data_IF_840567576026
#
_entry.id   IF_840567576026
#
_cell.length_a   1.000
_cell.length_b   1.000
_cell.length_c   1.000
_cell.angle_alpha   90.00
_cell.angle_beta   90.00
_cell.angle_gamma   90.00
#
_symmetry.space_group_name_H-M   'P 1'
#
loop_
_entity.id
_entity.type
_entity.pdbx_description
1 polymer ?
#
# COMPACT_ATOMS: atom_id res chain seq x y z
N UNK A 1 -24.71 13.49 50.09
CA UNK A 1 -23.37 13.81 49.60
C UNK A 1 -23.79 12.75 48.33
N UNK A 2 -23.93 12.50 47.30
CA UNK A 2 -23.87 11.75 46.19
C UNK A 2 -23.07 12.17 44.71
N UNK A 3 -22.23 11.33 45.07
CA UNK A 3 -20.66 11.21 44.01
C UNK A 3 -21.57 10.77 42.71
N UNK A 4 -21.58 11.75 41.85
CA UNK A 4 -22.01 11.92 40.55
C UNK A 4 -20.83 10.38 39.38
N UNK A 5 -20.29 9.28 39.56
CA UNK A 5 -19.69 9.01 38.85
C UNK A 5 -20.27 8.97 37.23
N UNK A 6 -19.70 10.18 36.56
CA UNK A 6 -19.88 10.68 35.23
C UNK A 6 -18.58 9.82 34.27
N UNK A 7 -19.73 7.93 34.18
CA UNK A 7 -19.19 7.65 32.96
C UNK A 7 -18.97 8.36 32.37
N UNK A 8 -17.49 9.13 31.42
CA UNK A 8 -16.83 9.67 30.39
C UNK A 8 -17.45 8.52 29.68
N UNK A 9 -17.97 8.60 28.50
CA UNK A 9 -18.29 7.47 27.53
C UNK A 9 -17.74 8.21 26.63
N UNK A 10 -16.32 8.26 26.63
CA UNK A 10 -15.16 8.41 25.41
C UNK A 10 -14.93 7.44 25.04
N UNK A 11 -15.96 7.95 23.86
CA UNK A 11 -16.24 6.91 22.46
C UNK A 11 -14.34 5.96 22.27
N UNK A 12 -13.84 4.84 22.63
CA UNK A 12 -12.78 4.33 22.55
C UNK A 12 -12.75 3.83 20.73
N UNK A 13 -12.07 5.65 19.95
CA UNK A 13 -12.01 5.81 18.92
C UNK A 13 -10.96 3.36 18.69
N UNK A 14 -11.77 3.36 17.88
CA UNK A 14 -11.11 1.67 17.71
C UNK A 14 -9.82 1.67 17.46
N UNK A 15 -8.85 1.66 18.39
CA UNK A 15 -7.51 1.27 18.09
C UNK A 15 -7.01 0.63 17.01
N UNK A 16 -6.77 1.52 15.98
CA UNK A 16 -6.27 1.16 14.07
C UNK A 16 -4.76 0.08 14.95
N UNK A 17 -5.19 -1.04 14.37
CA UNK A 17 -4.31 -1.92 14.35
C UNK A 17 -2.84 -1.73 13.48
N UNK A 18 -1.65 -1.70 14.06
CA UNK A 18 0.00 -0.92 13.05
C UNK A 18 0.10 -2.66 12.41
N UNK A 19 0.30 -1.61 11.25
CA UNK A 19 1.01 -2.71 10.34
C UNK A 19 1.72 -4.35 10.88
N UNK A 20 1.43 -5.13 10.76
CA UNK A 20 2.32 -6.58 11.05
C UNK A 20 3.87 -6.55 11.31
N UNK A 21 4.17 -5.93 9.75
CA UNK A 21 5.52 -5.77 9.28
C UNK A 21 6.53 -4.37 8.94
N UNK A 22 5.89 -3.38 10.18
CA UNK A 22 6.62 -2.16 10.45
C UNK A 22 7.07 -2.10 11.74
N UNK A 23 8.04 -1.11 11.85
CA UNK A 23 9.03 -0.45 13.02
C UNK A 23 8.12 0.72 12.99
N UNK A 24 7.50 1.30 14.15
CA UNK A 24 7.10 2.76 14.48
C UNK A 24 8.62 3.75 14.23
N UNK A 25 8.64 4.69 13.96
CA UNK A 25 9.61 5.28 13.65
C UNK A 25 9.53 6.53 14.97
N UNK A 26 8.21 7.02 14.75
CA UNK A 26 7.58 7.73 16.09
C UNK A 26 6.27 8.88 15.61
N UNK A 27 6.26 9.72 16.03
CA UNK A 27 4.70 10.61 15.59
C UNK A 27 6.09 12.29 14.73
N UNK A 28 5.51 12.54 13.67
CA UNK A 28 5.69 13.64 13.18
C UNK A 28 4.12 14.65 12.42
N UNK A 29 4.07 15.55 13.20
CA UNK A 29 2.92 16.62 13.00
C UNK A 29 1.65 15.72 13.12
N UNK A 30 1.81 15.07 14.02
CA UNK A 30 0.18 14.21 14.52
C UNK A 30 0.32 13.02 13.75
N UNK A 31 0.97 12.50 13.02
CA UNK A 31 1.15 11.84 12.56
C UNK A 31 1.94 10.23 12.89
N UNK A 32 1.50 9.19 12.92
CA UNK A 32 2.68 8.02 13.47
C UNK A 32 3.74 7.19 12.06
N UNK A 33 4.80 7.51 11.95
CA UNK A 33 5.63 6.94 11.03
C UNK A 33 5.70 5.81 11.00
N UNK A 34 5.62 4.75 10.26
CA UNK A 34 6.38 3.50 9.89
C UNK A 34 7.43 3.03 9.35
N UNK A 35 8.58 2.18 9.77
CA UNK A 35 9.29 1.29 8.41
C UNK A 35 8.79 0.04 8.25
N UNK A 36 8.52 -0.07 6.80
CA UNK A 36 8.51 -1.60 6.45
C UNK A 36 9.98 -2.28 6.87
N UNK A 37 9.86 -3.31 7.15
CA UNK A 37 10.79 -4.07 7.30
C UNK A 37 11.18 -4.74 6.04
N UNK A 38 10.60 -4.72 4.64
CA UNK A 38 11.35 -4.88 3.39
C UNK A 38 12.19 -3.55 2.83
N UNK A 39 12.10 -2.25 3.42
CA UNK A 39 12.79 -1.52 2.96
C UNK A 39 14.05 -1.85 3.69
N UNK A 40 15.05 -2.08 5.10
CA UNK A 40 15.66 -2.33 6.14
C UNK A 40 16.43 -3.21 5.50
N UNK A 41 15.69 -4.72 5.39
CA UNK A 41 16.37 -5.64 4.18
C UNK A 41 17.25 -5.32 2.73
N UNK A 42 16.17 -4.33 2.34
CA UNK A 42 16.59 -3.94 0.50
C UNK A 42 18.26 -2.96 0.83
N UNK A 43 18.14 -2.10 2.08
CA UNK A 43 18.82 -1.17 2.71
C UNK A 43 20.29 -2.02 2.80
N UNK A 44 20.03 -3.12 3.89
CA UNK A 44 20.88 -4.37 4.31
C UNK A 44 21.65 -4.60 2.81
N UNK A 45 21.14 -4.93 2.07
CA UNK A 45 21.47 -5.84 0.83
C UNK A 45 22.46 -4.62 -0.25
N UNK A 46 21.56 -3.39 -0.05
CA UNK A 46 22.66 -2.08 -0.78
C UNK A 46 23.77 -2.14 -0.25
N UNK A 47 23.98 -1.53 1.22
CA UNK A 47 25.51 -1.47 1.75
C UNK A 47 25.83 -2.75 1.61
N UNK A 48 25.55 -4.08 1.94
CA UNK A 48 26.69 -5.20 1.38
C UNK A 48 27.42 -5.03 0.15
N UNK A 49 26.27 -4.94 -0.83
CA UNK A 49 26.35 -5.02 -1.86
C UNK A 49 28.19 -3.81 -2.33
N UNK A 50 27.70 -2.89 -1.99
CA UNK A 50 28.66 -1.42 -2.12
C UNK A 50 29.68 -2.01 -0.75
N UNK A 51 29.85 -2.63 -0.01
CA UNK A 51 30.81 -3.03 0.82
C UNK A 51 31.87 -3.80 0.02
N UNK A 52 30.93 -4.72 -0.56
CA UNK A 52 31.92 -5.86 -1.24
C UNK A 52 32.28 -5.72 -2.71
N UNK A 53 31.80 -4.23 -3.37
CA UNK A 53 32.26 -4.54 -4.57
C UNK A 53 32.69 -2.56 -4.62
N UNK A 54 32.92 -1.75 -3.76
CA UNK A 54 33.71 -0.40 -4.05
C UNK A 54 35.08 -0.35 -3.85
N UNK A 55 35.58 -1.63 -3.39
CA UNK A 55 37.21 -2.08 -3.29
C UNK A 55 37.50 -2.56 -5.37
N UNK A 56 36.45 -2.72 -6.15
CA UNK A 56 37.16 -3.10 -7.48
C UNK A 56 37.55 -2.03 -7.85
N UNK A 57 38.66 -1.98 -8.96
CA UNK A 57 39.35 -1.39 -9.88
C UNK A 57 37.72 -0.93 -11.25
N UNK A 58 37.16 0.66 -11.11
CA UNK A 58 35.66 0.93 -12.06
C UNK A 58 34.74 1.79 -10.89
N UNK A 59 34.81 0.62 -9.95
CA UNK A 59 33.83 1.00 -8.74
C UNK A 59 33.84 1.52 -7.80
N UNK A 60 34.80 3.01 -8.01
CA UNK A 60 34.96 3.68 -6.99
C UNK A 60 34.21 4.83 -6.62
N UNK A 61 32.90 4.80 -7.25
CA UNK A 61 31.93 6.27 -7.42
C UNK A 61 30.52 5.31 -7.02
N UNK A 62 30.93 3.63 -7.02
CA UNK A 62 29.93 2.94 -6.29
C UNK A 62 29.05 3.46 -5.21
N UNK A 63 30.51 3.73 -4.04
CA UNK A 63 29.18 4.23 -2.48
C UNK A 63 28.59 5.37 -2.90
N UNK A 64 29.24 6.44 -3.85
CA UNK A 64 28.60 8.20 -3.57
C UNK A 64 27.17 7.73 -4.55
N UNK A 65 27.43 7.01 -5.70
CA UNK A 65 26.20 7.07 -6.07
C UNK A 65 25.21 6.52 -5.83
N UNK A 66 25.20 5.21 -4.65
CA UNK A 66 24.39 4.45 -3.83
C UNK A 66 24.00 5.55 -2.94
N UNK A 67 24.62 6.01 -2.45
CA UNK A 67 24.04 7.01 -1.05
C UNK A 67 23.77 8.06 -2.04
N UNK A 68 23.62 8.55 -3.25
CA UNK A 68 23.09 9.35 -3.79
C UNK A 68 21.27 9.10 -4.01
N UNK A 69 21.19 7.79 -4.48
CA UNK A 69 20.12 7.39 -4.74
C UNK A 69 19.26 7.07 -3.68
N UNK A 70 19.83 6.89 -2.47
CA UNK A 70 18.78 6.56 -1.21
C UNK A 70 18.42 8.21 -0.98
N UNK A 71 19.36 9.25 -1.07
CA UNK A 71 18.80 10.46 -0.48
C UNK A 71 17.63 10.58 -1.34
N UNK A 72 18.24 10.30 -2.83
CA UNK A 72 16.39 11.00 -3.78
C UNK A 72 15.67 10.03 -3.61
N UNK A 73 16.42 8.80 -3.50
CA UNK A 73 14.73 7.94 -2.80
C UNK A 73 13.75 8.72 -1.81
N UNK A 74 14.88 8.52 -0.85
CA UNK A 74 14.29 9.51 0.28
C UNK A 74 13.44 10.68 0.32
N UNK A 75 13.88 11.39 -0.54
CA UNK A 75 13.31 12.99 -0.95
C UNK A 75 11.77 12.62 -1.49
N UNK A 76 11.84 11.39 -2.05
CA UNK A 76 10.75 11.14 -3.38
C UNK A 76 9.76 10.33 -2.18
N UNK A 77 10.29 9.80 -1.54
CA UNK A 77 9.17 9.37 -0.35
C UNK A 77 8.71 10.67 0.23
N UNK A 78 9.59 11.52 0.88
CA UNK A 78 8.84 12.84 1.75
C UNK A 78 7.64 13.44 0.40
N UNK A 79 8.01 13.48 -0.34
CA UNK A 79 7.06 14.47 -1.65
C UNK A 79 5.87 13.77 -1.29
N UNK A 80 5.73 12.55 -1.76
CA UNK A 80 4.53 11.39 -1.22
C UNK A 80 3.87 11.47 -0.26
N UNK A 81 4.63 11.73 0.78
CA UNK A 81 4.12 11.34 2.34
C UNK A 81 3.43 12.78 2.28
N UNK A 82 4.40 14.18 2.08
CA UNK A 82 3.12 15.70 2.19
C UNK A 82 2.21 15.32 1.27
N UNK A 83 2.47 15.08 -0.02
CA UNK A 83 0.95 15.28 -0.67
C UNK A 83 0.05 14.41 -0.57
N UNK A 84 0.27 13.17 0.77
CA UNK A 84 -0.77 12.60 0.87
C UNK A 84 -1.22 13.06 2.31
N UNK A 85 -0.34 13.98 3.13
CA UNK A 85 -0.54 14.39 4.23
C UNK A 85 -1.27 15.73 4.07
N UNK A 86 -1.23 16.08 2.97
CA UNK A 86 -2.38 17.44 2.03
C UNK A 86 -3.70 16.75 1.71
N UNK A 87 -3.67 15.12 1.79
CA UNK A 87 -4.90 14.88 1.15
C UNK A 87 -6.27 14.47 2.44
N UNK A 88 -5.34 14.03 3.01
CA UNK A 88 -5.52 13.64 4.62
C UNK A 88 -6.24 14.37 5.25
N UNK A 89 -7.50 14.56 5.71
CA UNK A 89 -7.90 15.36 6.69
C UNK A 89 -7.16 15.04 8.37
N UNK A 90 -7.27 16.11 9.24
CA UNK A 90 -6.11 16.13 10.21
C UNK A 90 -6.29 15.09 10.85
N UNK A 91 -7.07 13.90 11.01
CA UNK A 91 -7.41 13.23 11.94
C UNK A 91 -7.05 11.84 11.34
N UNK A 92 -6.15 11.62 10.47
CA UNK A 92 -5.46 9.98 9.78
C UNK A 92 -4.16 10.02 10.56
N UNK A 93 -3.87 8.61 11.36
CA UNK A 93 -2.73 8.75 12.49
C UNK A 93 -1.45 7.73 11.83
N UNK A 94 -1.54 7.00 10.76
CA UNK A 94 -0.48 6.86 10.03
C UNK A 94 0.10 6.56 8.60
N UNK A 95 1.63 7.05 8.25
CA UNK A 95 2.19 6.72 7.02
C UNK A 95 3.20 5.91 7.02
N UNK A 96 3.39 4.62 6.24
CA UNK A 96 4.59 3.59 5.87
C UNK A 96 5.40 4.00 5.17
N UNK A 97 6.31 4.34 5.03
CA UNK A 97 7.51 4.46 4.32
C UNK A 97 8.20 2.67 3.47
N UNK A 98 7.84 1.81 2.70
CA UNK A 98 7.76 1.21 2.24
C UNK A 98 9.33 1.18 1.11
N UNK A 99 9.31 -0.03 0.68
CA UNK A 99 10.50 0.01 -0.54
C UNK A 99 9.96 0.77 -1.74
N UNK A 100 8.60 0.12 -1.84
CA UNK A 100 8.59 1.30 -3.57
C UNK A 100 7.12 2.55 -2.79
N UNK A 101 8.44 3.23 -2.33
CA UNK A 101 7.98 4.24 -1.13
C UNK A 101 6.91 4.44 -0.70
N UNK A 102 5.94 5.46 -0.48
CA UNK A 102 4.85 5.49 0.77
C UNK A 102 3.77 4.42 0.50
N UNK A 103 3.38 4.24 1.72
CA UNK A 103 2.31 3.11 1.52
C UNK A 103 1.29 3.52 2.32
N UNK A 104 -0.16 3.49 2.35
CA UNK A 104 -1.10 4.19 3.34
C UNK A 104 -2.24 3.13 3.40
N UNK A 105 -2.99 3.27 4.47
CA UNK A 105 -3.98 1.94 4.84
C UNK A 105 -5.49 2.60 3.83
N UNK A 106 -5.82 1.96 3.03
CA UNK A 106 -7.07 1.95 2.19
C UNK A 106 -8.78 2.02 3.35
N UNK A 107 -9.31 2.77 2.64
CA UNK A 107 -10.45 3.46 3.62
C UNK A 107 -10.61 4.54 4.34
N UNK A 108 -8.90 5.35 4.50
CA UNK A 108 -9.23 6.55 5.11
C UNK A 108 -9.25 7.90 3.69
N UNK A 109 -9.47 7.62 2.68
CA UNK A 109 -9.75 8.64 2.05
C UNK A 109 -10.84 8.16 0.71
N UNK A 110 -11.52 8.87 0.35
CA UNK A 110 -12.88 8.66 -1.20
C UNK A 110 -11.92 8.76 -1.67
N UNK A 111 -12.31 7.51 -2.78
CA UNK A 111 -12.36 7.06 -4.12
C UNK A 111 -11.52 8.69 -5.13
N UNK A 112 -12.38 9.98 -5.06
CA UNK A 112 -12.13 11.20 -5.44
C UNK A 112 -10.88 11.81 -5.28
N UNK A 113 -11.01 12.01 -3.64
CA UNK A 113 -9.44 12.35 -2.95
C UNK A 113 -8.61 11.78 -3.33
N UNK A 114 -8.11 10.39 -3.00
CA UNK A 114 -7.29 9.55 -3.25
C UNK A 114 -6.43 9.25 -4.96
N UNK A 115 -7.60 9.61 -5.57
CA UNK A 115 -7.48 10.14 -6.92
C UNK A 115 -6.62 11.15 -7.46
N UNK A 116 -7.51 12.27 -6.69
CA UNK A 116 -6.48 13.78 -6.67
C UNK A 116 -4.92 13.83 -6.40
N UNK A 117 -4.81 13.04 -5.04
CA UNK A 117 -3.90 12.75 -4.56
C UNK A 117 -2.53 12.24 -4.92
N UNK A 118 -3.17 11.00 -6.00
CA UNK A 118 -2.16 10.14 -6.38
C UNK A 118 -1.51 10.88 -8.05
N UNK A 119 -2.88 11.70 -8.77
CA UNK A 119 -2.18 12.43 -9.72
C UNK A 119 -1.65 13.57 -9.61
N UNK A 120 -1.58 14.05 -8.02
CA UNK A 120 -0.90 14.97 -7.69
C UNK A 120 0.42 14.92 -7.47
N UNK A 121 0.63 13.34 -6.53
CA UNK A 121 2.03 13.25 -6.27
C UNK A 121 2.89 12.61 -7.62
N UNK A 122 2.02 11.79 -8.51
CA UNK A 122 2.70 11.90 -9.61
C UNK A 122 3.62 13.17 -10.63
N UNK A 123 2.27 14.30 -10.69
CA UNK A 123 2.80 15.20 -11.72
C UNK A 123 3.97 16.16 -10.54
N UNK A 124 4.01 15.99 -9.13
CA UNK A 124 4.98 16.40 -8.64
C UNK A 124 6.44 16.02 -8.70
N UNK A 125 5.79 14.27 -8.64
CA UNK A 125 7.40 13.69 -9.25
C UNK A 125 8.11 13.96 -10.49
N UNK A 126 7.46 14.11 -11.31
CA UNK A 126 7.43 14.00 -12.59
C UNK A 126 8.31 15.49 -13.08
N UNK A 127 7.26 16.39 -12.60
CA UNK A 127 7.55 17.98 -12.83
C UNK A 127 9.31 18.00 -11.94
N UNK A 128 9.85 17.43 -11.01
CA UNK A 128 10.73 17.32 -10.34
C UNK A 128 12.14 17.02 -11.25
N UNK A 129 11.51 15.55 -11.86
CA UNK A 129 12.62 14.86 -12.70
C UNK A 129 12.35 15.44 -13.75
N UNK A 130 11.44 15.15 -14.68
CA UNK A 130 11.85 16.25 -15.69
C UNK A 130 12.68 17.31 -15.55
N UNK A 131 12.31 18.14 -14.49
CA UNK A 131 13.08 19.72 -14.17
C UNK A 131 14.66 19.05 -14.08
N UNK A 132 15.21 18.17 -13.57
CA UNK A 132 16.35 17.98 -13.09
C UNK A 132 17.41 17.12 -14.95
N UNK A 133 16.25 17.04 -15.45
CA UNK A 133 16.44 16.08 -16.88
C UNK A 133 17.09 17.21 -17.55
N UNK A 134 16.40 18.51 -17.45
CA UNK A 134 16.44 19.61 -18.49
C UNK A 134 17.78 20.44 -17.70
N UNK A 135 17.65 20.47 -16.15
CA UNK A 135 18.50 21.16 -15.41
C UNK A 135 20.42 20.57 -16.00
N UNK A 136 20.06 19.09 -15.75
CA UNK A 136 21.43 18.32 -16.65
C UNK A 136 21.73 19.14 -18.19
N UNK A 137 20.85 18.70 -18.60
CA UNK A 137 21.33 19.73 -20.18
C UNK A 137 22.01 20.64 -20.34
N UNK A 138 20.81 21.17 -19.77
CA UNK A 138 21.52 23.44 -19.63
C UNK A 138 22.95 23.20 -18.96
N UNK A 139 23.45 22.11 -17.79
CA UNK A 139 24.76 22.64 -17.35
C UNK A 139 25.54 21.73 -18.24
N UNK A 140 25.47 21.04 -19.09
CA UNK A 140 26.04 20.18 -20.49
C UNK A 140 26.57 21.28 -21.21
N UNK A 141 25.94 21.82 -22.05
CA UNK A 141 25.79 23.19 -22.78
C UNK A 141 26.77 24.39 -22.27
N UNK A 142 26.77 24.83 -20.91
CA UNK A 142 27.36 25.49 -20.58
C UNK A 142 28.83 25.33 -19.91
N UNK A 143 29.21 24.00 -19.69
CA UNK A 143 30.35 23.69 -18.81
C UNK A 143 31.28 23.11 -19.77
N UNK A 144 30.78 22.73 -21.12
CA UNK A 144 31.83 21.65 -22.42
C UNK A 144 31.18 22.22 -23.49
N UNK A 145 31.35 23.54 -23.79
CA UNK A 145 31.24 24.38 -25.34
C UNK A 145 32.41 23.52 -25.95
N UNK A 146 33.46 22.70 -26.00
CA UNK A 146 34.19 22.48 -26.93
C UNK A 146 34.17 21.09 -27.02
N UNK A 147 33.35 20.13 -26.39
CA UNK A 147 33.37 18.83 -26.79
C UNK A 147 32.58 18.46 -27.72
N UNK A 148 31.70 19.54 -28.65
CA UNK A 148 30.39 18.95 -29.30
C UNK A 148 31.23 18.63 -30.87
N UNK A 149 32.75 18.28 -30.89
CA UNK A 149 32.67 18.16 -32.34
C UNK A 149 33.26 16.62 -33.14
N UNK A 150 32.74 15.58 -32.59
CA UNK A 150 33.60 14.11 -32.66
C UNK A 150 32.60 12.89 -32.77
N UNK A 151 31.76 12.51 -31.57
CA UNK A 151 31.22 11.16 -31.84
C UNK A 151 29.90 10.62 -32.16
N UNK A 152 29.12 11.73 -32.20
CA UNK A 152 27.56 10.97 -32.43
C UNK A 152 26.64 11.26 -33.68
N UNK A 153 27.07 12.00 -34.63
CA UNK A 153 25.97 11.90 -35.90
C UNK A 153 25.92 11.27 -36.70
N UNK A 154 26.51 10.09 -36.80
CA UNK A 154 26.48 8.53 -37.49
C UNK A 154 25.57 7.25 -36.75
N UNK A 155 24.56 7.08 -36.81
CA UNK A 155 23.45 5.79 -36.98
C UNK A 155 23.40 5.89 -34.98
N UNK A 156 22.18 6.06 -34.71
CA UNK A 156 21.37 5.61 -33.68
C UNK A 156 20.74 6.63 -32.80
N UNK A 157 20.04 7.94 -33.06
CA UNK A 157 19.83 9.18 -32.38
C UNK A 157 18.91 8.66 -31.13
N UNK A 158 17.72 7.62 -31.83
CA UNK A 158 16.51 7.74 -30.64
C UNK A 158 17.61 6.28 -29.62
N UNK A 159 18.77 5.28 -29.34
CA UNK A 159 18.92 3.91 -28.79
C UNK A 159 19.57 5.56 -27.81
N UNK A 160 20.56 6.45 -27.81
CA UNK A 160 20.88 7.30 -27.10
C UNK A 160 20.37 7.93 -26.08
N UNK A 161 18.77 8.03 -26.25
CA UNK A 161 17.43 8.49 -25.45
C UNK A 161 17.10 7.80 -24.20
N UNK A 162 17.63 6.47 -24.23
CA UNK A 162 16.84 5.38 -23.55
C UNK A 162 18.36 4.35 -23.21
N UNK A 163 19.78 4.94 -23.18
CA UNK A 163 20.68 4.36 -22.83
C UNK A 163 21.10 4.61 -21.41
N UNK A 164 20.68 4.02 -20.76
CA UNK A 164 21.59 4.78 -18.99
C UNK A 164 22.81 5.09 -19.26
N UNK A 165 22.99 6.37 -19.08
CA UNK A 165 24.08 6.58 -19.30
C UNK A 165 25.45 6.04 -18.07
N UNK A 166 26.59 6.31 -18.69
CA UNK A 166 27.69 5.76 -17.99
C UNK A 166 27.91 6.85 -16.72
N UNK A 167 27.86 6.28 -15.60
CA UNK A 167 27.82 7.27 -14.01
C UNK A 167 29.13 7.63 -13.93
N UNK A 168 29.42 8.90 -14.78
CA UNK A 168 30.55 9.27 -14.95
C UNK A 168 30.06 10.38 -13.70
N UNK A 169 30.24 10.53 -12.11
CA UNK A 169 29.36 11.05 -11.32
C UNK A 169 30.55 12.23 -11.22
N UNK A 170 31.25 12.83 -11.78
CA UNK A 170 31.75 13.18 -11.51
C UNK A 170 31.55 14.75 -12.10
N UNK A 171 31.06 14.77 -12.77
CA UNK A 171 30.69 16.01 -13.57
C UNK A 171 28.90 16.22 -12.77
N UNK A 172 28.65 17.49 -12.72
CA UNK A 172 26.88 18.00 -11.45
C UNK A 172 26.23 17.76 -12.91
N UNK A 173 26.67 17.71 -14.04
CA UNK A 173 25.36 17.52 -15.03
C UNK A 173 25.11 16.19 -14.80
N UNK A 174 25.90 15.01 -14.60
CA UNK A 174 25.67 13.87 -14.42
C UNK A 174 24.66 13.23 -13.67
N UNK A 175 25.32 14.01 -12.17
CA UNK A 175 24.32 13.66 -11.00
C UNK A 175 22.77 14.06 -11.01
N UNK A 176 22.17 15.64 -11.52
CA UNK A 176 21.23 15.55 -12.22
C UNK A 176 20.68 15.19 -12.92
N UNK A 177 21.46 14.22 -14.01
CA UNK A 177 20.27 13.65 -14.99
C UNK A 177 19.95 12.38 -13.94
N UNK A 178 21.47 11.56 -13.60
CA UNK A 178 21.10 10.02 -12.65
C UNK A 178 19.70 10.41 -11.15
N UNK A 179 19.76 11.47 -11.05
CA UNK A 179 18.37 11.96 -9.94
C UNK A 179 17.70 12.32 -10.72
N UNK A 180 17.41 12.70 -11.73
CA UNK A 180 16.11 13.00 -12.78
C UNK A 180 15.53 11.55 -13.21
N UNK A 181 16.98 10.54 -13.30
CA UNK A 181 15.97 9.19 -13.99
C UNK A 181 15.90 8.29 -12.32
N UNK A 182 16.11 8.21 -11.42
CA UNK A 182 15.74 8.04 -10.50
C UNK A 182 14.28 8.58 -10.06
N UNK A 183 14.18 9.33 -10.06
CA UNK A 183 12.41 10.16 -9.72
C UNK A 183 11.81 9.58 -10.60
N UNK A 184 12.03 9.36 -12.08
CA UNK A 184 11.30 8.59 -13.10
C UNK A 184 10.81 7.07 -12.89
N UNK A 185 12.06 6.48 -12.21
CA UNK A 185 11.85 5.25 -12.25
C UNK A 185 11.10 4.89 -10.91
N UNK A 186 11.59 5.98 -9.83
CA UNK A 186 10.02 6.02 -8.41
C UNK A 186 8.99 5.60 -8.95
N UNK A 187 8.47 6.89 -10.20
CA UNK A 187 7.04 6.72 -10.58
C UNK A 187 6.70 6.32 -11.44
N UNK A 188 7.64 4.91 -12.12
CA UNK A 188 7.38 3.96 -12.75
C UNK A 188 6.81 3.16 -11.85
N UNK A 189 7.73 2.86 -11.00
CA UNK A 189 7.82 1.25 -9.80
C UNK A 189 6.24 1.63 -8.97
N UNK A 190 5.81 3.12 -8.59
CA UNK A 190 4.74 3.25 -7.95
C UNK A 190 3.99 3.53 -8.36
N UNK A 191 3.04 3.46 -10.18
CA UNK A 191 2.20 3.57 -10.86
C UNK A 191 2.16 2.13 -11.79
N UNK A 192 3.16 0.98 -11.02
CA UNK A 192 2.85 -0.17 -11.20
C UNK A 192 1.87 -1.05 -9.60
N UNK A 193 0.86 -1.18 -10.46
CA UNK A 193 -0.24 -1.59 -9.54
C UNK A 193 -0.38 -2.93 -8.47
N UNK A 194 1.12 -2.63 -8.05
CA UNK A 194 1.47 -3.78 -6.58
C UNK A 194 0.47 -3.74 -5.21
N UNK A 195 0.46 -4.63 -4.59
CA UNK A 195 -0.17 -5.13 -3.35
C UNK A 195 0.06 -3.23 -2.69
N UNK A 196 -0.86 -2.37 -2.15
CA UNK A 196 -0.72 -1.26 -1.47
C UNK A 196 0.21 -0.31 -1.58
N UNK A 197 0.24 -0.07 -3.71
CA UNK A 197 1.22 0.54 -4.00
C UNK A 197 0.25 1.57 -4.57
N UNK A 198 0.69 2.83 -4.76
CA UNK A 198 0.01 4.48 -5.69
C UNK A 198 -0.92 3.81 -6.88
N UNK A 199 -0.11 2.50 -8.14
CA UNK A 199 -0.92 2.61 -9.08
C UNK A 199 -2.08 1.93 -9.02
N UNK A 200 -2.08 1.07 -7.60
CA UNK A 200 -3.03 0.33 -7.33
C UNK A 200 -4.02 0.75 -6.56
N UNK A 201 -4.36 1.91 -5.74
CA UNK A 201 -4.75 2.80 -5.48
C UNK A 201 -5.29 3.97 -6.65
N UNK A 202 -4.41 4.11 -7.40
CA UNK A 202 -5.01 5.12 -8.71
C UNK A 202 -5.91 4.44 -9.35
N UNK A 203 -5.94 3.32 -9.88
CA UNK A 203 -6.46 2.43 -10.76
C UNK A 203 -8.06 2.06 -10.12
N UNK A 204 -7.87 1.44 -8.76
CA UNK A 204 -8.91 1.60 -8.04
C UNK A 204 -10.48 3.16 -8.14
N UNK A 205 -9.54 4.27 -7.73
CA UNK A 205 -10.12 5.61 -7.21
C UNK A 205 -10.56 5.88 -8.79
N UNK A 206 -9.68 5.56 -10.08
CA UNK A 206 -9.95 5.93 -11.31
C UNK A 206 -11.72 5.33 -11.49
N UNK A 207 -11.54 4.00 -11.39
CA UNK A 207 -13.00 3.01 -11.89
C UNK A 207 -13.95 3.57 -10.87
N UNK A 208 -13.83 3.67 -9.56
CA UNK A 208 -14.33 4.33 -8.51
C UNK A 208 -15.36 5.66 -9.12
N UNK A 209 -14.07 6.29 -9.06
CA UNK A 209 -14.36 7.95 -9.65
C UNK A 209 -15.49 8.24 -11.18
N UNK A 210 -15.63 7.22 -11.96
CA UNK A 210 -16.30 6.46 -13.41
C UNK A 210 -18.00 6.66 -12.69
N UNK A 211 -18.46 5.82 -11.74
CA UNK A 211 -19.91 6.45 -11.43
C UNK A 211 -20.40 5.29 -11.44
N UNK A 212 -19.54 3.70 -11.63
CA UNK A 212 -20.52 2.80 -12.68
C UNK A 212 -21.78 2.82 -11.48
N UNK A 213 -22.90 2.40 -11.86
CA UNK A 213 -24.08 2.06 -11.03
C UNK A 213 -24.21 0.46 -10.36
N UNK A 214 -23.62 -0.39 -10.97
CA UNK A 214 -23.24 -2.01 -10.46
C UNK A 214 -21.83 -1.79 -9.36
N UNK A 215 -21.95 -2.46 -8.46
CA UNK A 215 -20.76 -2.41 -7.84
C UNK A 215 -20.12 -3.03 -7.86
N UNK A 216 -21.03 -4.47 -8.27
CA UNK A 216 -20.07 -5.78 -9.12
C UNK A 216 -19.48 -5.43 -9.87
N UNK A 217 -19.55 -4.73 -10.61
CA UNK A 217 -18.97 -4.38 -12.32
C UNK A 217 -17.60 -3.19 -11.85
N UNK A 218 -17.38 -2.96 -10.87
CA UNK A 218 -16.19 -2.02 -10.40
C UNK A 218 -15.77 -2.96 -10.00
N UNK A 219 -15.77 -4.14 -9.42
CA UNK A 219 -14.66 -4.61 -8.70
C UNK A 219 -14.13 -5.60 -10.06
N UNK A 220 -15.26 -5.99 -10.68
CA UNK A 220 -14.62 -6.76 -11.98
C UNK A 220 -13.59 -6.08 -13.40
N UNK A 221 -14.04 -4.57 -13.21
CA UNK A 221 -12.75 -3.61 -13.79
C UNK A 221 -11.52 -3.72 -13.21
N UNK A 222 -11.54 -3.18 -11.74
CA UNK A 222 -10.21 -3.28 -10.92
C UNK A 222 -9.52 -4.82 -11.47
N UNK A 223 -10.26 -5.95 -11.37
CA UNK A 223 -9.65 -7.51 -10.95
C UNK A 223 -8.61 -7.68 -12.66
N UNK A 224 -9.72 -7.11 -13.69
CA UNK A 224 -9.81 -7.19 -15.07
C UNK A 224 -8.27 -6.35 -15.55
N UNK A 225 -8.06 -4.77 -15.00
CA UNK A 225 -7.14 -4.34 -14.95
C UNK A 225 -5.73 -4.36 -14.19
N UNK A 226 -5.84 -5.59 -13.00
CA UNK A 226 -4.91 -5.89 -12.36
C UNK A 226 -4.33 -7.06 -13.48
N UNK A 227 -5.32 -8.14 -13.63
CA UNK A 227 -4.30 -9.25 -14.74
C UNK A 227 -4.24 -9.18 -15.94
N UNK A 228 -4.39 -7.44 -16.65
CA UNK A 228 -4.06 -7.01 -17.62
C UNK A 228 -2.89 -6.61 -17.51
N UNK A 229 -2.66 -6.04 -16.33
CA UNK A 229 -0.76 -5.44 -16.52
C UNK A 229 0.24 -6.42 -16.08
N UNK A 230 -0.57 -7.59 -15.22
CA UNK A 230 0.26 -8.82 -15.10
C UNK A 230 0.53 -9.47 -16.31
N UNK A 231 -0.44 -9.50 -17.08
CA UNK A 231 -0.14 -10.69 -18.92
C UNK A 231 0.62 -9.65 -19.22
N UNK A 232 0.77 -8.45 -19.26
CA UNK A 232 1.31 -7.41 -20.17
C UNK A 232 3.04 -7.80 -19.56
N UNK A 233 3.16 -7.70 -18.54
CA UNK A 233 4.70 -7.69 -17.98
C UNK A 233 5.30 -8.99 -18.16
N UNK A 234 4.25 -10.15 -18.46
CA UNK A 234 4.93 -11.45 -18.80
C UNK A 234 5.30 -11.39 -19.85
N UNK A 235 5.02 -10.62 -20.68
CA UNK A 235 4.89 -10.72 -22.14
C UNK A 235 5.94 -10.11 -22.52
N UNK A 236 6.15 -8.64 -21.64
CA UNK A 236 7.56 -8.20 -21.29
C UNK A 236 9.08 -8.76 -20.76
N UNK A 237 8.45 -9.81 -20.31
CA UNK A 237 9.69 -10.66 -19.77
C UNK A 237 10.21 -11.32 -20.59
N UNK A 238 9.48 -12.11 -21.89
CA UNK A 238 9.46 -12.76 -22.40
C UNK A 238 9.88 -12.18 -23.83
N UNK A 239 9.69 -11.04 -24.35
CA UNK A 239 10.33 -9.72 -25.17
C UNK A 239 11.98 -9.80 -24.89
N UNK A 240 11.88 -9.74 -23.47
CA UNK A 240 13.43 -8.99 -23.12
C UNK A 240 14.31 -10.53 -23.08
N UNK A 241 13.30 -11.78 -23.37
CA UNK A 241 14.37 -13.01 -22.86
C UNK A 241 15.43 -12.86 -25.07
N UNK A 242 14.17 -13.13 -25.57
CA UNK A 242 14.64 -12.52 -26.80
C UNK A 242 15.76 -11.99 -27.19
N UNK A 243 16.15 -10.28 -26.61
CA UNK A 243 16.92 -9.30 -26.59
C UNK A 243 18.29 -9.45 -26.23
N UNK A 244 18.09 -10.41 -25.73
CA UNK A 244 19.38 -10.73 -24.49
C UNK A 244 20.95 -10.37 -24.66
N UNK A 245 20.80 -9.05 -24.19
CA UNK A 245 22.44 -8.98 -24.38
C UNK A 245 23.10 -8.97 -23.42
N UNK A 246 24.02 -9.85 -23.21
CA UNK A 246 25.20 -10.27 -22.34
C UNK A 246 25.26 -9.60 -20.57
N UNK A 247 24.43 -9.54 -19.99
CA UNK A 247 24.60 -9.05 -18.57
C UNK A 247 24.88 -10.56 -17.57
N UNK A 248 25.52 -9.87 -16.58
CA UNK A 248 25.65 -11.05 -15.45
C UNK A 248 24.58 -11.84 -15.17
N UNK A 249 23.32 -10.93 -14.58
CA UNK A 249 22.01 -11.19 -14.33
C UNK A 249 21.33 -11.70 -15.36
N UNK A 250 20.00 -13.04 -15.70
CA UNK A 250 19.47 -12.35 -16.79
C UNK A 250 17.68 -11.94 -16.00
N UNK A 251 17.43 -10.36 -16.56
CA UNK A 251 16.41 -9.65 -16.21
C UNK A 251 15.01 -10.31 -16.57
N UNK A 252 14.96 -11.08 -17.30
CA UNK A 252 13.59 -11.98 -17.98
C UNK A 252 13.01 -12.66 -16.05
N UNK A 253 13.95 -13.84 -15.46
CA UNK A 253 13.01 -14.18 -14.17
C UNK A 253 12.42 -13.28 -13.30
N UNK A 254 13.15 -12.30 -12.89
CA UNK A 254 12.73 -10.89 -12.09
C UNK A 254 11.32 -10.51 -12.31
N UNK A 255 11.17 -10.78 -13.98
CA UNK A 255 9.79 -9.50 -14.26
C UNK A 255 8.70 -10.85 -14.49
N UNK A 256 8.84 -12.18 -14.73
CA UNK A 256 7.96 -12.77 -14.67
C UNK A 256 7.43 -13.35 -12.98
N UNK A 257 8.56 -13.53 -12.21
CA UNK A 257 8.07 -13.32 -10.63
C UNK A 257 7.84 -12.23 -10.37
N UNK A 258 7.62 -11.29 -10.49
CA UNK A 258 6.72 -10.04 -10.57
C UNK A 258 5.37 -9.64 -11.09
N UNK A 259 5.50 -10.47 -12.85
CA UNK A 259 4.44 -10.85 -12.87
C UNK A 259 3.28 -11.67 -12.41
N UNK A 260 3.95 -13.22 -12.11
CA UNK A 260 3.22 -14.48 -10.86
C UNK A 260 2.84 -13.09 -9.70
N UNK A 261 3.28 -12.60 -9.01
CA UNK A 261 3.33 -12.15 -7.75
C UNK A 261 1.72 -11.16 -8.15
N UNK A 262 2.04 -10.28 -9.15
CA UNK A 262 0.41 -9.71 -9.44
C UNK A 262 -0.74 -10.03 -9.70
N UNK A 263 -0.48 -11.33 -10.34
CA UNK A 263 -1.15 -12.18 -10.52
C UNK A 263 -2.44 -12.98 -8.80
N UNK A 264 -1.19 -13.02 -8.30
CA UNK A 264 -1.51 -13.94 -6.69
C UNK A 264 -2.21 -12.82 -5.72
N UNK A 265 -1.69 -11.55 -5.87
CA UNK A 265 -2.22 -10.22 -5.64
C UNK A 265 -3.23 -9.69 -6.29
N UNK A 266 -3.65 -9.94 -7.29
CA UNK A 266 -5.55 -9.69 -8.24
C UNK A 266 -6.13 -10.56 -7.18
N UNK A 267 -6.26 -11.35 -6.51
CA UNK A 267 -7.37 -11.85 -6.02
C UNK A 267 -8.53 -11.34 -5.86
N UNK A 268 -9.79 -12.00 -5.98
CA UNK A 268 -10.96 -11.22 -6.24
C UNK A 268 -11.38 -10.59 -5.40
N UNK A 269 -10.89 -11.68 -4.08
CA UNK A 269 -11.50 -11.15 -2.18
C UNK A 269 -10.57 -9.44 -1.70
N UNK A 270 -9.12 -9.34 -2.77
CA UNK A 270 -8.57 -8.30 -2.07
C UNK A 270 -9.21 -7.31 -2.74
N UNK A 271 -9.70 -7.17 -4.31
CA UNK A 271 -9.96 -6.53 -4.55
C UNK A 271 -11.70 -5.87 -4.15
N UNK A 272 -12.18 -6.88 -3.70
CA UNK A 272 -13.83 -6.39 -2.69
C UNK A 272 -13.28 -5.91 -2.00
N UNK A 273 -12.00 -5.95 -0.82
CA UNK A 273 -11.64 -5.39 0.53
C UNK A 273 -11.20 -3.85 0.04
N UNK A 274 -10.32 -3.95 -0.85
CA UNK A 274 -10.61 -2.18 -1.73
C UNK A 274 -11.63 -1.61 -2.01
N UNK A 275 -12.47 -1.95 -2.81
CA UNK A 275 -13.85 -1.25 -3.03
C UNK A 275 -14.41 -1.03 -2.02
N UNK A 276 -14.88 -1.87 -1.18
CA UNK A 276 -15.23 -2.02 0.01
C UNK A 276 -14.62 -1.26 1.09
N UNK A 277 -13.54 -0.84 1.12
CA UNK A 277 -12.94 0.30 1.92
C UNK A 277 -13.22 1.77 1.28
N UNK A 278 -13.41 2.38 0.27
CA UNK A 278 -13.84 3.56 -0.63
C UNK A 278 -15.15 3.88 -0.23
N UNK A 279 -15.83 2.66 -0.09
CA UNK A 279 -17.49 2.84 -0.34
C UNK A 279 -17.80 3.62 0.96
N UNK A 280 -17.07 2.55 2.18
CA UNK A 280 -17.11 2.97 3.66
C UNK A 280 -17.00 4.94 3.71
N UNK A 281 -15.57 4.87 3.14
CA UNK A 281 -15.71 6.45 3.27
C UNK A 281 -16.03 7.18 2.59
N UNK A 282 -17.01 7.23 1.44
CA UNK A 282 -17.62 8.01 0.29
C UNK A 282 -18.95 8.01 1.57
N UNK A 283 -19.60 7.00 1.92
CA UNK A 283 -20.68 7.04 2.85
C UNK A 283 -20.42 7.99 4.14
N UNK A 284 -19.20 7.67 4.90
CA UNK A 284 -19.34 8.66 6.18
C UNK A 284 -18.70 10.44 5.25
N UNK A 285 -18.39 10.54 4.38
CA UNK A 285 -17.74 11.58 4.07
C UNK A 285 -19.38 12.60 3.57
N UNK A 286 -20.24 11.45 3.01
CA UNK A 286 -21.29 12.16 2.55
C UNK A 286 -22.65 12.54 3.60
N UNK A 287 -22.14 11.92 4.86
CA UNK A 287 -22.75 12.06 6.25
C UNK A 287 -22.31 13.42 7.23
N UNK A 288 -21.21 13.37 6.82
CA UNK A 288 -20.31 14.87 7.22
C UNK A 288 -20.53 15.96 6.45
N UNK A 289 -20.37 15.75 5.17
CA UNK A 289 -20.67 17.36 4.46
C UNK A 289 -22.34 17.72 4.75
N UNK A 290 -23.52 16.57 5.38
CA UNK A 290 -24.97 17.24 5.53
C UNK A 290 -25.39 17.78 4.72
N UNK A 291 -25.27 17.82 3.26
CA UNK A 291 -25.75 18.05 1.86
C UNK A 291 -27.58 17.76 2.60
N UNK A 292 -28.40 18.00 3.36
CA UNK A 292 -29.43 18.02 3.32
C UNK A 292 -29.76 18.73 2.12
N UNK A 293 -29.67 18.36 0.75
CA UNK A 293 -30.48 18.27 -0.39
C UNK A 293 -32.26 18.39 -0.08
N UNK A 294 -32.99 18.78 1.01
CA UNK A 294 -34.16 19.02 1.41
C UNK A 294 -34.51 20.52 0.38
N UNK A 295 -34.48 20.50 -0.47
CA UNK A 295 -35.13 20.89 -2.04
C UNK A 295 -35.41 20.36 -2.58
N UNK A 296 -37.21 20.33 -2.30
CA UNK A 296 -38.62 20.38 -2.64
C UNK A 296 -38.57 19.41 -4.05
N UNK A 297 -38.84 18.05 -3.93
CA UNK A 297 -40.31 17.39 -4.05
C UNK A 297 -40.03 15.88 -3.90
N UNK A 298 -41.32 15.61 -3.17
CA UNK A 298 -41.24 14.42 -2.62
C UNK A 298 -41.01 14.33 -1.19
N UNK A 299 -42.60 14.62 -0.11
CA UNK A 299 -42.67 14.41 0.85
C UNK A 299 -42.94 13.44 1.42
N UNK A 300 -42.51 12.13 1.08
CA UNK A 300 -42.86 10.89 1.18
C UNK A 300 -41.23 10.07 1.07
N UNK A 301 -40.99 9.06 2.07
CA UNK A 301 -40.12 8.20 2.49
C UNK A 301 -39.06 8.96 3.22
N UNK A 302 -38.60 10.29 4.22
CA UNK A 302 -38.01 9.89 4.56
C UNK A 302 -37.18 8.86 6.06
N UNK A 303 -38.36 8.74 6.57
CA UNK A 303 -38.70 7.48 7.53
C UNK A 303 -38.02 6.25 7.42
N UNK A 304 -37.83 5.61 5.88
CA UNK A 304 -37.68 4.45 5.29
C UNK A 304 -35.86 3.97 5.33
N UNK A 305 -35.48 5.64 4.70
CA UNK A 305 -33.81 5.60 4.62
C UNK A 305 -32.91 6.19 5.83
N UNK A 306 -33.68 6.33 7.13
CA UNK A 306 -33.07 5.77 8.75
C UNK A 306 -33.03 4.29 9.16
N UNK A 307 -34.18 3.85 8.83
CA UNK A 307 -34.34 2.09 9.16
C UNK A 307 -33.29 1.37 8.27
N UNK A 308 -32.93 2.14 6.90
CA UNK A 308 -32.39 0.55 6.06
C UNK A 308 -30.88 1.54 6.35
N UNK A 309 -30.26 2.29 7.11
CA UNK A 309 -28.83 2.64 7.65
C UNK A 309 -28.70 2.45 9.26
N UNK A 310 -29.96 1.72 9.90
CA UNK A 310 -29.84 1.24 10.90
C UNK A 310 -30.07 -0.28 11.31
N UNK A 311 -30.48 -0.91 10.07
CA UNK A 311 -30.57 -2.32 9.57
C UNK A 311 -29.31 -2.79 9.06
N UNK A 312 -28.44 -2.05 8.25
CA UNK A 312 -27.26 -2.66 7.78
C UNK A 312 -26.08 -2.24 9.13
N UNK A 313 -26.20 -1.19 9.93
CA UNK A 313 -25.48 -1.49 10.82
C UNK A 313 -25.54 -2.25 12.64
N UNK A 314 -26.96 -2.67 12.40
CA UNK A 314 -27.42 -3.94 13.04
C UNK A 314 -27.00 -5.18 12.77
N UNK A 315 -26.63 -5.70 11.01
CA UNK A 315 -26.35 -6.64 10.41
C UNK A 315 -24.67 -6.64 10.56
N UNK A 316 -24.48 -5.40 10.40
CA UNK A 316 -22.82 -5.47 10.52
C UNK A 316 -22.37 -5.53 12.06
N UNK A 317 -23.13 -5.11 12.99
CA UNK A 317 -22.31 -5.69 14.57
C UNK A 317 -22.98 -7.29 14.34
N UNK A 318 -24.27 -7.90 13.79
CA UNK A 318 -24.63 -9.26 14.15
C UNK A 318 -23.49 -10.10 13.48
N UNK A 319 -22.73 -9.51 12.30
CA UNK A 319 -21.84 -10.20 11.94
C UNK A 319 -20.43 -10.07 12.45
N UNK A 320 -20.11 -9.19 13.15
CA UNK A 320 -19.06 -9.09 13.83
C UNK A 320 -19.58 -9.64 14.91
N UNK A 321 -19.95 -10.15 16.12
CA UNK A 321 -20.69 -10.65 16.75
C UNK A 321 -20.85 -12.62 16.64
N UNK A 322 -21.16 -12.48 15.29
CA UNK A 322 -20.73 -14.04 14.92
C UNK A 322 -19.52 -14.32 14.41
N UNK A 323 -18.83 -13.28 13.85
CA UNK A 323 -17.12 -13.87 13.74
C UNK A 323 -16.38 -13.85 14.96
N UNK A 324 -16.53 -13.50 15.98
CA UNK A 324 -15.88 -13.19 17.30
C UNK A 324 -16.20 -14.45 18.23
N UNK A 325 -17.90 -14.68 17.89
CA UNK A 325 -18.21 -15.86 18.55
C UNK A 325 -17.64 -17.82 17.67
N UNK A 326 -17.46 -17.67 16.90
CA UNK A 326 -16.94 -19.05 16.01
C UNK A 326 -15.38 -19.04 16.31
N UNK A 327 -14.85 -17.50 16.31
CA UNK A 327 -13.85 -17.36 16.78
C UNK A 327 -13.43 -18.21 18.20
N UNK A 328 -14.04 -17.48 19.46
CA UNK A 328 -14.51 -18.43 20.51
C UNK A 328 -14.60 -20.09 20.80
N UNK A 329 -15.09 -20.16 19.75
CA UNK A 329 -15.97 -21.52 19.78
C UNK A 329 -14.67 -22.68 19.26
N UNK A 330 -13.44 -21.94 18.33
CA UNK A 330 -12.67 -22.58 17.60
C UNK A 330 -11.37 -22.85 18.58
N UNK A 331 -11.35 -21.72 19.45
CA UNK A 331 -10.33 -21.71 20.90
C UNK A 331 -10.66 -22.92 21.48
N UNK A 332 -12.05 -22.63 22.20
CA UNK A 332 -12.49 -23.58 23.27
C UNK A 332 -12.51 -24.78 22.53
N UNK A 333 -13.09 -25.08 21.42
CA UNK A 333 -12.77 -26.45 20.92
C UNK A 333 -11.15 -26.83 20.95
N UNK A 334 -10.59 -26.19 20.61
CA UNK A 334 -9.14 -26.64 20.59
C UNK A 334 -8.28 -27.17 21.99
N UNK A 335 -8.74 -25.94 23.02
CA UNK A 335 -8.93 -26.53 24.37
C UNK A 335 -9.64 -27.38 25.37
N UNK A 336 -10.83 -28.02 24.87
CA UNK A 336 -11.73 -29.38 24.85
C UNK A 336 -10.88 -30.07 24.98
N UNK A 337 -10.07 -30.37 23.53
CA UNK A 337 -9.67 -31.67 23.46
C UNK A 337 -8.15 -31.86 24.41
N UNK A 338 -7.50 -30.70 24.74
CA UNK A 338 -6.26 -30.63 25.79
C UNK A 338 -7.04 -31.33 27.03
N UNK A 339 -7.92 -30.75 27.69
CA UNK A 339 -8.87 -31.17 28.59
C UNK A 339 -9.62 -32.76 28.96
N UNK A 340 -9.49 -33.02 28.20
CA UNK A 340 -10.50 -34.16 27.68
C UNK A 340 -9.11 -35.47 28.23
N UNK A 341 -8.15 -34.82 27.07
CA UNK A 341 -6.79 -35.91 27.48
C UNK A 341 -6.57 -35.84 29.34
N UNK A 342 -6.56 -35.20 29.69
CA UNK A 342 -6.31 -34.58 31.01
C UNK A 342 -7.43 -35.39 31.94
N UNK A 343 -8.59 -35.19 31.76
CA UNK A 343 -9.50 -35.48 32.62
C UNK A 343 -9.65 -37.48 32.39
N UNK A 344 -8.99 -37.98 31.32
CA UNK A 344 -8.73 -39.55 30.99
C UNK A 344 -7.79 -39.88 31.97
N UNK A 345 -6.64 -39.08 32.27
CA UNK A 345 -5.16 -39.15 32.69
C UNK A 345 -5.45 -39.29 34.46
N UNK A 346 -5.92 -38.30 34.64
CA UNK A 346 -6.18 -37.52 36.38
C UNK A 346 -6.96 -37.82 36.85
N UNK A 347 -8.47 -37.91 35.77
CA UNK A 347 -9.65 -37.42 36.93
C UNK A 347 -9.95 -35.93 36.69
N UNK A 348 -11.38 -36.27 37.63
CA UNK A 348 -11.91 -34.47 37.86
C UNK A 348 -10.76 -33.78 38.36
N UNK A 349 -10.26 -34.73 39.67
CA UNK A 349 -9.67 -33.58 40.41
C UNK A 349 -7.92 -33.00 39.96
N UNK A 350 -7.94 -33.58 38.56
CA UNK A 350 -6.72 -32.87 37.79
C UNK A 350 -6.79 -32.09 37.15
N UNK A 351 -8.28 -31.37 36.69
CA UNK A 351 -8.81 -30.07 36.27
C UNK A 351 -8.36 -28.87 36.83
N UNK A 352 -7.62 -27.72 36.53
CA UNK A 352 -7.39 -26.75 37.28
C UNK A 352 -9.52 -25.80 37.27
N UNK A 353 -9.36 -24.68 38.17
CA UNK A 353 -10.91 -24.38 38.05
C UNK A 353 -11.46 -23.48 36.70
N UNK A 354 -10.65 -23.71 35.99
CA UNK A 354 -10.64 -22.80 34.28
C UNK A 354 -10.96 -23.88 33.80
N UNK A 355 -10.60 -24.88 33.59
CA UNK A 355 -10.92 -25.71 32.55
C UNK A 355 -12.23 -26.47 33.13
N UNK A 356 -12.74 -26.58 34.40
CA UNK A 356 -13.81 -27.20 34.92
C UNK A 356 -14.90 -26.25 34.74
N UNK A 357 -14.87 -24.52 34.35
CA UNK A 357 -15.73 -23.35 34.07
C UNK A 357 -16.01 -23.79 32.16
N UNK A 358 -14.45 -24.21 31.61
CA UNK A 358 -14.84 -24.24 30.03
C UNK A 358 -15.77 -25.62 29.74
N UNK A 359 -15.43 -26.72 30.64
CA UNK A 359 -16.23 -28.05 30.65
C UNK A 359 -17.78 -27.60 30.64
N UNK A 360 -18.26 -26.44 31.53
CA UNK A 360 -19.42 -26.21 32.01
C UNK A 360 -19.97 -25.49 31.08
N UNK A 361 -19.18 -24.56 30.29
CA UNK A 361 -20.56 -24.04 29.27
C UNK A 361 -20.32 -24.58 27.88
N UNK A 362 -19.04 -25.63 27.61
CA UNK A 362 -19.89 -26.29 26.79
C UNK A 362 -20.55 -27.25 27.27
N UNK A 363 -20.99 -27.97 28.15
CA UNK A 363 -22.19 -28.89 28.55
C UNK A 363 -23.17 -27.94 28.87
N UNK A 364 -23.43 -26.86 28.65
CA UNK A 364 -24.67 -25.91 28.91
C UNK A 364 -24.73 -25.70 27.86
N UNK A 365 -24.07 -25.51 26.95
CA UNK A 365 -24.48 -24.89 25.13
C UNK A 365 -24.89 -26.33 24.32
N UNK A 366 -24.25 -27.19 24.67
CA UNK A 366 -24.62 -28.91 24.17
C UNK A 366 -26.06 -29.11 24.28
N UNK A 367 -26.15 -28.72 25.65
CA UNK A 367 -27.83 -29.30 26.40
C UNK A 367 -28.39 -28.36 25.55
N UNK A 368 -28.09 -27.16 25.39
CA UNK A 368 -29.13 -26.12 24.65
C UNK A 368 -28.93 -25.96 23.47
N UNK A 369 -28.04 -26.86 22.71
CA UNK A 369 -28.22 -27.55 20.93
C UNK A 369 -29.35 -28.49 20.86
N UNK A 370 -29.66 -29.56 21.83
CA UNK A 370 -30.31 -30.73 22.13
C UNK A 370 -31.77 -30.44 21.91
N UNK A 371 -31.83 -29.38 22.83
CA UNK A 371 -33.38 -28.75 23.44
C UNK A 371 -33.87 -28.08 21.66
N UNK A 372 -32.88 -27.54 20.89
CA UNK A 372 -33.39 -27.53 20.00
C UNK A 372 -33.79 -28.39 18.85
#
# INVERSE_FOLDING_TARGET
MKTSTHHDGGSHRPLVEPPVLAIPMGRVAGCSLYFSYSLLIALGIVVGIVATFAGNAGNKDLAFASTIAVVIWAIGCFFQAAAYRLGLGANHHFIEIGLIGTRWSSGKMSAKRTLQTSVMTVSVMLAIGSSLLLASRWSRDRFDPFDVTQSDVRTGQLEHYFAIPGFDLESPGALLELAGWLFLIQIAVQMFPLPRSLGRHLLASAVLSLGMKERGSEVRWIHRGLILSAVFTALFAFAMLRSNTPLFVPRWPLLLLVSIWLVRTSRMSSVQNLVNAFSITADEEASEFGIDEAGESGRESFHDSIGSKARSWISRRKLRRALTQEHQEAVDASKLDAILERLHRDGVEGLSRDDQDVLRRVSEALKKAKQR
#
